data_IF_595809021333
#
_entry.id   IF_595809021333
#
_cell.length_a   1.000
_cell.length_b   1.000
_cell.length_c   1.000
_cell.angle_alpha   90.00
_cell.angle_beta   90.00
_cell.angle_gamma   90.00
#
_symmetry.space_group_name_H-M   'P 1'
#
loop_
_entity.id
_entity.type
_entity.pdbx_description
1 polymer ?
#
# COMPACT_ATOMS: atom_id res chain seq x y z
N UNK A 1 -30.63 42.75 64.66
CA UNK A 1 -29.37 43.23 63.80
C UNK A 1 -27.84 42.36 64.19
N UNK A 2 -27.60 41.95 63.10
CA UNK A 2 -26.63 41.07 63.15
C UNK A 2 -26.20 40.66 61.47
N UNK A 3 -25.98 41.64 60.19
CA UNK A 3 -25.04 40.67 58.84
C UNK A 3 -23.98 40.44 59.22
N UNK A 4 -23.86 39.27 58.46
CA UNK A 4 -22.60 38.85 57.63
C UNK A 4 -22.91 37.13 57.31
N UNK A 5 -23.47 36.69 56.00
CA UNK A 5 -22.29 36.41 54.73
C UNK A 5 -21.44 36.09 54.68
N UNK A 6 -21.31 35.13 54.67
CA UNK A 6 -20.22 34.30 54.19
C UNK A 6 -20.47 32.96 52.76
N UNK A 7 -19.49 34.15 51.69
CA UNK A 7 -19.56 33.50 50.43
C UNK A 7 -18.51 32.17 50.04
N UNK A 8 -19.87 31.04 49.68
CA UNK A 8 -18.95 29.88 49.17
C UNK A 8 -19.03 30.09 47.78
N UNK A 9 -17.04 30.07 47.11
CA UNK A 9 -17.08 30.01 45.93
C UNK A 9 -16.96 28.42 45.34
N UNK A 10 -17.94 28.69 44.36
CA UNK A 10 -17.92 27.07 43.65
C UNK A 10 -16.72 27.12 42.39
N UNK A 11 -16.18 26.90 42.76
CA UNK A 11 -14.41 26.81 41.62
C UNK A 11 -15.08 25.43 40.89
N UNK A 12 -15.17 25.56 40.05
CA UNK A 12 -15.21 24.44 38.84
C UNK A 12 -14.09 24.35 37.81
N UNK A 13 -13.47 23.73 38.11
CA UNK A 13 -11.99 23.66 37.24
C UNK A 13 -12.95 22.62 35.96
N UNK A 14 -13.17 22.98 35.35
CA UNK A 14 -13.01 22.19 33.60
C UNK A 14 -11.54 21.57 33.76
N UNK A 15 -11.13 20.50 33.53
CA UNK A 15 -9.72 20.07 33.41
C UNK A 15 -10.28 19.51 32.07
N UNK A 16 -9.49 20.77 30.93
CA UNK A 16 -9.27 20.25 29.58
C UNK A 16 -8.03 19.66 29.60
N UNK A 17 -8.05 18.38 29.23
CA UNK A 17 -6.46 17.85 29.46
C UNK A 17 -6.52 16.35 28.34
N UNK A 18 -6.14 16.55 27.05
CA UNK A 18 -5.69 15.64 26.03
C UNK A 18 -6.67 14.92 25.36
N UNK A 19 -7.00 15.60 24.12
CA UNK A 19 -7.15 14.87 22.95
C UNK A 19 -6.50 14.73 22.59
N UNK A 20 -6.04 13.30 23.06
CA UNK A 20 -5.07 11.98 21.82
C UNK A 20 -5.87 12.59 20.44
N UNK A 21 -5.09 13.47 19.86
CA UNK A 21 -5.04 12.88 18.19
C UNK A 21 -4.53 11.49 17.87
N UNK A 22 -5.74 10.71 18.31
CA UNK A 22 -5.43 9.22 17.72
C UNK A 22 -5.76 9.28 16.29
N UNK A 23 -4.64 10.02 15.46
CA UNK A 23 -5.01 9.56 13.63
C UNK A 23 -5.60 8.80 13.29
N UNK A 24 -6.58 8.80 12.48
CA UNK A 24 -7.11 7.82 12.36
C UNK A 24 -6.72 6.82 11.67
N UNK A 25 -6.61 5.45 11.80
CA UNK A 25 -6.15 4.64 11.24
C UNK A 25 -6.34 4.85 9.70
N UNK A 26 -5.46 4.84 8.77
CA UNK A 26 -5.47 5.69 6.91
C UNK A 26 -6.33 4.14 6.75
N UNK A 27 -7.56 4.61 6.12
CA UNK A 27 -8.09 3.63 5.51
C UNK A 27 -7.15 3.39 4.32
N UNK A 28 -7.43 2.20 3.78
CA UNK A 28 -6.98 1.72 3.01
C UNK A 28 -6.54 2.15 1.61
N UNK A 29 -5.37 3.28 1.23
CA UNK A 29 -4.83 4.20 0.76
C UNK A 29 -4.83 3.91 -0.99
N UNK A 30 -4.48 2.04 -1.40
CA UNK A 30 -4.44 1.28 -2.02
C UNK A 30 -5.44 1.24 -2.83
N UNK A 31 -5.65 1.14 -4.14
CA UNK A 31 -6.44 0.02 -5.13
C UNK A 31 -5.41 -0.86 -5.78
N UNK A 32 -6.06 -2.07 -5.45
CA UNK A 32 -4.83 -3.64 -6.40
C UNK A 32 -5.41 -4.16 -7.55
N UNK A 33 -5.03 -4.15 -8.56
CA UNK A 33 -5.63 -4.81 -9.17
C UNK A 33 -4.38 -5.91 -10.41
N UNK A 34 -5.57 -7.07 -10.60
CA UNK A 34 -4.12 -7.60 -11.32
C UNK A 34 -4.68 -7.84 -12.88
N UNK A 35 -3.72 -8.00 -14.16
CA UNK A 35 -3.44 -7.42 -15.29
C UNK A 35 -4.14 -9.25 -15.73
N UNK A 36 -4.32 -8.86 -16.90
CA UNK A 36 -4.86 -10.81 -17.10
C UNK A 36 -3.81 -11.36 -17.52
N UNK A 37 -3.92 -12.99 -17.38
CA UNK A 37 -2.81 -14.06 -17.47
C UNK A 37 -2.04 -13.51 -18.75
N UNK A 38 -0.32 -13.90 -18.42
CA UNK A 38 0.28 -13.76 -19.00
C UNK A 38 0.91 -12.31 -19.67
N UNK A 39 -0.12 -11.40 -19.10
CA UNK A 39 0.60 -9.77 -19.23
C UNK A 39 1.28 -9.84 -18.25
N UNK A 40 2.38 -9.39 -18.95
CA UNK A 40 4.43 -9.19 -17.92
C UNK A 40 4.00 -7.30 -17.85
N UNK A 41 3.83 -7.01 -18.34
CA UNK A 41 3.86 -5.43 -18.23
C UNK A 41 2.55 -4.48 -18.31
N UNK A 42 3.25 -3.25 -17.56
CA UNK A 42 2.24 -2.34 -17.08
C UNK A 42 1.53 -1.42 -18.22
N UNK A 43 0.30 -0.98 -18.41
CA UNK A 43 -0.11 -0.26 -19.81
C UNK A 43 0.10 1.18 -19.37
N UNK A 44 1.16 1.21 -20.26
CA UNK A 44 1.78 2.66 -20.29
C UNK A 44 1.36 3.67 -20.50
N UNK A 45 0.28 3.65 -21.27
CA UNK A 45 -0.83 4.69 -21.77
C UNK A 45 -1.39 5.42 -20.92
N UNK A 46 -1.62 4.45 -19.87
CA UNK A 46 -2.68 4.68 -18.52
C UNK A 46 -2.17 5.47 -17.59
N UNK A 47 -0.78 6.14 -17.72
CA UNK A 47 0.29 6.13 -16.57
C UNK A 47 0.80 7.38 -17.36
N UNK A 48 1.36 8.50 -15.98
CA UNK A 48 2.01 9.78 -16.41
C UNK A 48 3.11 9.57 -15.46
N UNK A 49 4.50 10.17 -16.71
CA UNK A 49 5.97 10.06 -16.51
C UNK A 49 6.48 8.72 -16.11
N UNK A 50 5.93 7.65 -16.54
CA UNK A 50 6.58 6.21 -16.40
C UNK A 50 7.96 6.01 -16.66
N UNK A 51 8.41 5.15 -15.89
CA UNK A 51 9.60 4.44 -16.30
C UNK A 51 9.73 3.00 -15.86
N UNK A 52 10.24 2.33 -16.66
CA UNK A 52 10.18 0.94 -16.42
C UNK A 52 11.66 0.07 -15.90
N UNK A 53 11.97 -0.75 -14.79
CA UNK A 53 12.88 -1.63 -15.24
C UNK A 53 13.20 -2.64 -15.37
N UNK A 54 13.53 -3.23 -16.48
CA UNK A 54 13.50 -4.80 -16.99
C UNK A 54 14.49 -5.60 -16.17
N UNK A 55 15.67 -4.74 -15.52
CA UNK A 55 17.28 -5.53 -15.11
C UNK A 55 17.70 -6.17 -16.74
N UNK A 56 17.61 -6.35 -17.45
CA UNK A 56 18.55 -6.72 -18.74
C UNK A 56 19.51 -5.53 -18.91
N UNK A 57 20.30 -4.69 -18.41
CA UNK A 57 20.84 -4.43 -18.35
C UNK A 57 21.97 -4.35 -17.46
N UNK A 58 21.61 -4.58 -16.44
CA UNK A 58 22.28 -5.01 -14.63
C UNK A 58 23.07 -6.19 -15.24
N UNK A 59 24.06 -6.20 -14.26
CA UNK A 59 25.20 -7.49 -14.30
C UNK A 59 23.98 -8.61 -13.57
N UNK A 60 24.76 -9.81 -13.99
CA UNK A 60 23.94 -10.98 -13.38
C UNK A 60 24.84 -10.90 -12.08
N UNK A 61 24.09 -11.40 -10.58
CA UNK A 61 24.24 -11.68 -9.81
C UNK A 61 24.27 -10.65 -8.42
N UNK A 62 24.61 -10.68 -6.82
CA UNK A 62 24.02 -10.29 -6.11
C UNK A 62 25.18 -8.80 -5.91
N UNK A 63 24.54 -7.45 -5.71
CA UNK A 63 25.20 -6.45 -5.29
C UNK A 63 24.50 -6.05 -4.20
N UNK A 64 25.09 -5.88 -3.04
CA UNK A 64 24.92 -5.21 -1.95
C UNK A 64 24.79 -4.06 -2.05
N UNK A 65 25.52 -2.55 -2.43
CA UNK A 65 24.88 -1.59 -3.00
C UNK A 65 24.04 -1.26 -3.75
N UNK A 66 23.54 -2.56 -4.58
CA UNK A 66 22.51 -2.35 -5.75
C UNK A 66 23.02 -1.46 -6.63
N UNK A 67 22.14 -0.29 -7.48
CA UNK A 67 22.24 0.17 -8.65
C UNK A 67 21.49 1.15 -8.81
N UNK A 68 21.72 2.51 -8.90
CA UNK A 68 21.17 3.60 -9.59
C UNK A 68 20.30 3.42 -10.97
N UNK A 69 19.24 3.45 -10.72
CA UNK A 69 18.13 3.50 -11.97
C UNK A 69 17.97 4.60 -12.62
N UNK A 70 18.71 4.97 -14.05
CA UNK A 70 18.39 5.86 -14.70
C UNK A 70 17.59 5.49 -15.89
N UNK A 71 16.83 6.63 -16.51
CA UNK A 71 16.11 6.72 -17.39
C UNK A 71 16.67 7.87 -18.40
N UNK A 72 18.00 7.69 -18.97
CA UNK A 72 18.50 8.63 -20.00
C UNK A 72 19.32 9.15 -18.65
N UNK A 73 18.99 10.59 -18.70
CA UNK A 73 19.79 11.33 -17.71
C UNK A 73 19.04 11.62 -16.24
N UNK A 74 18.03 11.10 -16.54
CA UNK A 74 16.81 10.97 -15.08
C UNK A 74 17.35 10.12 -14.19
N UNK A 75 17.35 10.50 -12.67
CA UNK A 75 17.58 9.55 -12.29
C UNK A 75 15.91 8.85 -11.32
N UNK A 76 15.77 7.94 -11.63
CA UNK A 76 14.66 7.68 -11.07
C UNK A 76 14.10 7.23 -9.62
N UNK A 77 15.70 6.73 -8.83
CA UNK A 77 15.52 5.80 -7.25
C UNK A 77 17.08 5.03 -7.54
N UNK A 78 16.89 4.65 -6.82
CA UNK A 78 18.17 3.21 -6.45
C UNK A 78 17.83 1.90 -6.02
N UNK A 79 17.86 1.35 -6.47
CA UNK A 79 18.17 -0.46 -5.35
C UNK A 79 19.13 -0.61 -4.79
N UNK A 80 18.85 -1.46 -3.64
CA UNK A 80 19.94 -1.79 -2.62
C UNK A 80 19.82 -3.24 -2.11
N UNK A 81 20.93 -3.82 -2.08
CA UNK A 81 20.56 -5.21 -1.73
C UNK A 81 20.31 -6.33 -2.65
N UNK A 82 20.72 -6.14 -4.02
CA UNK A 82 20.03 -6.40 -5.06
C UNK A 82 20.32 -7.60 -5.90
N UNK A 83 19.65 -9.18 -5.90
CA UNK A 83 20.16 -9.68 -6.88
C UNK A 83 19.48 -9.50 -8.40
N UNK A 84 20.32 -10.00 -9.30
CA UNK A 84 20.12 -9.99 -10.75
C UNK A 84 20.16 -11.04 -11.30
N UNK A 85 19.25 -11.54 -11.35
CA UNK A 85 19.43 -13.47 -12.55
C UNK A 85 18.81 -13.46 -13.49
N UNK A 86 19.73 -14.22 -14.68
CA UNK A 86 19.30 -14.53 -15.86
C UNK A 86 17.88 -14.95 -15.64
N UNK A 87 16.89 -15.22 -16.87
CA UNK A 87 15.59 -15.94 -17.55
C UNK A 87 16.00 -17.02 -16.98
N UNK A 88 14.40 -18.04 -16.45
CA UNK A 88 15.08 -19.03 -15.97
C UNK A 88 13.02 -19.49 -15.83
N UNK A 89 13.05 -20.85 -14.90
CA UNK A 89 11.38 -20.84 -14.84
C UNK A 89 10.53 -20.17 -13.60
N UNK A 90 11.35 -19.55 -13.36
CA UNK A 90 11.05 -18.54 -11.95
C UNK A 90 11.02 -17.35 -12.49
N UNK A 91 11.34 -17.05 -13.30
CA UNK A 91 11.59 -15.24 -13.57
C UNK A 91 12.31 -14.93 -14.81
N UNK A 92 12.21 -13.91 -15.13
CA UNK A 92 12.34 -13.04 -16.52
C UNK A 92 11.19 -12.87 -17.79
N UNK A 93 10.94 -11.80 -17.78
CA UNK A 93 9.40 -11.69 -18.74
C UNK A 93 10.14 -11.52 -20.08
N UNK A 94 9.00 -12.37 -20.85
CA UNK A 94 9.06 -12.85 -22.32
C UNK A 94 10.03 -14.08 -22.43
N UNK A 95 10.54 -14.25 -21.08
CA UNK A 95 11.35 -16.07 -21.30
C UNK A 95 12.72 -15.54 -21.86
N UNK A 96 13.44 -14.30 -21.67
CA UNK A 96 14.59 -14.32 -21.87
C UNK A 96 14.91 -12.83 -21.12
N UNK A 97 16.62 -13.00 -21.22
CA UNK A 97 16.77 -11.60 -20.40
C UNK A 97 16.79 -11.77 -18.73
N UNK A 98 16.95 -10.59 -18.08
CA UNK A 98 17.22 -10.74 -16.61
C UNK A 98 16.21 -10.54 -15.84
N UNK A 99 16.26 -11.15 -14.82
CA UNK A 99 14.92 -10.45 -13.44
C UNK A 99 15.53 -10.24 -12.15
N UNK A 100 14.71 -9.48 -11.56
CA UNK A 100 15.19 -9.27 -10.38
C UNK A 100 14.96 -10.16 -9.01
N UNK A 101 15.65 -10.44 -8.17
CA UNK A 101 15.51 -11.72 -7.04
C UNK A 101 15.77 -11.28 -6.05
N UNK A 102 14.84 -11.26 -4.55
CA UNK A 102 15.56 -11.69 -3.10
C UNK A 102 15.17 -12.70 -2.83
N UNK A 103 16.80 -13.20 -2.55
CA UNK A 103 17.06 -15.22 -2.41
C UNK A 103 17.96 -15.22 -0.80
N UNK A 104 17.11 -15.85 -0.12
CA UNK A 104 18.76 -15.85 1.46
C UNK A 104 20.03 -16.54 1.14
N UNK A 105 19.30 -17.59 0.29
CA UNK A 105 20.33 -18.71 -0.12
C UNK A 105 21.70 -17.44 -1.31
N UNK A 106 21.14 -17.40 -2.53
CA UNK A 106 21.46 -16.69 -3.06
C UNK A 106 22.07 -14.86 -3.37
N UNK A 107 21.89 -14.67 -2.17
CA UNK A 107 21.63 -13.06 -2.19
C UNK A 107 22.99 -13.50 -1.26
N UNK A 108 23.91 -12.43 -0.77
CA UNK A 108 25.31 -12.24 -0.32
C UNK A 108 24.99 -12.04 1.20
N UNK A 109 25.43 -12.59 2.55
CA UNK A 109 25.02 -12.65 3.65
C UNK A 109 23.64 -13.10 4.59
N UNK A 110 23.13 -13.77 3.47
CA UNK A 110 21.69 -14.04 3.97
C UNK A 110 20.61 -13.18 4.21
N UNK A 111 20.71 -12.44 3.14
CA UNK A 111 19.89 -11.04 3.08
C UNK A 111 18.30 -11.13 2.67
N UNK A 112 17.43 -10.81 3.50
CA UNK A 112 16.06 -11.14 3.00
C UNK A 112 15.64 -9.69 2.54
N UNK A 113 15.69 -8.82 2.41
CA UNK A 113 15.19 -7.59 2.16
C UNK A 113 15.93 -6.54 1.28
N UNK A 114 15.29 -6.45 -0.33
CA UNK A 114 15.92 -5.20 -0.99
C UNK A 114 15.15 -4.66 -1.08
N UNK A 115 15.60 -3.11 -0.97
CA UNK A 115 14.80 -1.95 -1.64
C UNK A 115 14.57 -1.04 -2.74
N UNK A 116 13.73 -0.21 -3.17
CA UNK A 116 13.94 0.61 -4.12
C UNK A 116 13.38 1.33 -3.80
N UNK A 117 14.62 2.92 -3.96
CA UNK A 117 14.36 4.37 -2.97
C UNK A 117 14.35 4.93 -4.23
N UNK A 118 13.08 5.75 -4.43
CA UNK A 118 12.65 6.92 -5.69
C UNK A 118 13.06 8.21 -5.09
N UNK A 119 13.30 8.98 -5.75
CA UNK A 119 14.06 10.24 -6.04
C UNK A 119 12.88 11.13 -5.88
N UNK A 120 11.48 11.00 -6.86
CA UNK A 120 10.70 11.53 -6.40
C UNK A 120 9.22 10.50 -6.05
N UNK A 121 8.17 11.24 -5.03
CA UNK A 121 7.01 10.36 -4.64
C UNK A 121 6.17 10.01 -5.81
N UNK A 122 5.97 8.65 -5.84
CA UNK A 122 4.82 7.52 -6.66
C UNK A 122 3.67 7.71 -5.89
N UNK A 123 2.51 7.93 -7.07
CA UNK A 123 1.16 7.01 -6.98
C UNK A 123 0.74 5.60 -7.14
N UNK A 124 1.69 5.53 -8.57
CA UNK A 124 1.74 3.88 -8.88
C UNK A 124 2.84 2.84 -8.80
N UNK A 125 2.63 2.27 -8.65
CA UNK A 125 3.67 0.86 -8.69
C UNK A 125 3.33 -0.67 -9.56
N UNK A 126 4.08 -0.76 -10.74
CA UNK A 126 3.34 -2.36 -11.21
C UNK A 126 4.66 -3.07 -11.39
N UNK A 127 4.71 -4.18 -11.39
CA UNK A 127 5.22 -5.61 -10.91
C UNK A 127 4.78 -6.25 -11.68
N UNK A 128 5.65 -7.32 -12.71
CA UNK A 128 5.27 -8.72 -13.03
C UNK A 128 5.98 -9.61 -11.92
N UNK A 129 5.03 -10.44 -10.64
CA UNK A 129 5.16 -11.03 -9.68
C UNK A 129 5.48 -12.15 -10.24
N UNK A 130 6.81 -12.77 -10.57
CA UNK A 130 6.57 -14.50 -10.97
C UNK A 130 7.24 -15.36 -9.81
N UNK A 131 7.03 -16.39 -10.08
CA UNK A 131 7.24 -17.59 -8.56
C UNK A 131 6.72 -17.35 -7.23
N UNK A 132 5.72 -16.29 -7.01
CA UNK A 132 5.23 -15.57 -5.99
C UNK A 132 5.01 -16.90 -4.99
N UNK A 133 6.17 -17.30 -3.45
CA UNK A 133 5.98 -17.41 -2.85
C UNK A 133 5.45 -17.36 -1.58
N UNK A 134 4.79 -18.37 -0.61
CA UNK A 134 4.17 -17.99 0.91
C UNK A 134 5.55 -17.29 1.85
N UNK A 135 6.69 -17.17 1.61
CA UNK A 135 8.14 -16.47 1.99
C UNK A 135 8.10 -14.60 1.35
N UNK A 136 6.99 -14.12 0.50
CA UNK A 136 7.32 -13.02 -0.31
C UNK A 136 6.54 -12.21 0.56
N UNK A 137 7.08 -11.06 0.84
CA UNK A 137 6.11 -9.66 1.09
C UNK A 137 6.49 -8.53 0.25
N UNK A 138 5.86 -7.77 -0.18
CA UNK A 138 5.94 -6.33 -0.81
C UNK A 138 5.14 -5.18 -0.03
N UNK A 139 6.18 -4.28 0.54
CA UNK A 139 5.78 -3.52 0.86
C UNK A 139 6.13 -1.95 0.54
N UNK A 140 4.97 -1.00 0.56
CA UNK A 140 5.55 0.04 0.44
C UNK A 140 5.89 1.04 1.04
N UNK A 141 6.59 2.22 1.58
CA UNK A 141 6.65 3.08 2.77
C UNK A 141 6.70 4.71 2.08
N UNK A 142 6.20 5.73 2.78
CA UNK A 142 6.18 6.99 2.32
C UNK A 142 7.22 7.95 3.66
N UNK A 143 7.66 8.38 3.50
CA UNK A 143 9.18 8.80 4.35
C UNK A 143 8.81 8.02 5.44
N UNK A 144 9.39 6.54 5.42
CA UNK A 144 9.67 6.12 6.24
C UNK A 144 8.33 5.07 7.07
N UNK A 145 7.48 5.32 6.56
CA UNK A 145 6.08 4.94 7.23
C UNK A 145 5.42 3.47 6.47
N UNK A 146 5.15 2.90 6.83
CA UNK A 146 4.47 1.72 5.82
C UNK A 146 3.17 2.13 5.89
N UNK A 147 2.66 2.60 4.79
CA UNK A 147 1.51 2.78 3.67
C UNK A 147 0.40 1.67 2.88
N UNK A 148 1.23 0.81 2.95
CA UNK A 148 0.43 -0.77 2.18
C UNK A 148 1.74 -1.85 2.39
N UNK A 149 1.46 -2.68 2.28
CA UNK A 149 1.45 -4.34 2.16
C UNK A 149 0.79 -5.23 1.61
N UNK A 150 1.57 -6.59 1.09
CA UNK A 150 0.73 -7.24 0.47
C UNK A 150 1.94 -8.97 0.68
N UNK A 151 1.03 -9.87 0.48
CA UNK A 151 1.83 -10.82 0.72
C UNK A 151 1.53 -11.64 -0.26
N UNK A 152 2.25 -13.33 -0.65
CA UNK A 152 1.67 -13.73 -1.93
C UNK A 152 0.50 -14.78 -1.50
N UNK A 153 0.42 -14.85 -0.14
CA UNK A 153 -1.13 -15.43 0.50
C UNK A 153 -1.91 -14.40 -0.04
N UNK A 154 -2.34 -12.85 -0.22
CA UNK A 154 -3.08 -12.34 -0.76
C UNK A 154 -3.00 -11.95 -2.20
N UNK A 155 -1.80 -12.17 -2.65
CA UNK A 155 -1.96 -12.62 -4.56
C UNK A 155 -3.00 -13.63 -4.82
N UNK A 156 -2.83 -15.21 -4.03
CA UNK A 156 -3.47 -16.00 -4.51
C UNK A 156 -5.07 -15.45 -3.85
N UNK A 157 -5.45 -15.18 -3.12
CA UNK A 157 -6.64 -14.89 -2.74
C UNK A 157 -7.39 -14.23 -3.64
N UNK A 158 -6.75 -13.34 -4.26
CA UNK A 158 -6.96 -12.55 -5.36
C UNK A 158 -7.45 -13.37 -6.42
N UNK A 159 -6.33 -13.73 -7.34
CA UNK A 159 -6.47 -14.96 -8.08
C UNK A 159 -7.61 -15.86 -8.17
N UNK A 160 -7.75 -16.34 -7.12
CA UNK A 160 -8.97 -17.45 -6.36
C UNK A 160 -10.63 -16.74 -6.81
N UNK A 161 -10.53 -15.53 -6.71
CA UNK A 161 -11.69 -14.61 -7.08
C UNK A 161 -11.98 -14.34 -8.54
N UNK A 162 -11.16 -14.59 -9.60
CA UNK A 162 -11.18 -14.72 -11.14
C UNK A 162 -11.74 -15.90 -11.96
N UNK A 163 -12.37 -15.75 -12.48
CA UNK A 163 -12.33 -16.83 -13.50
C UNK A 163 -11.71 -17.85 -14.01
N UNK A 164 -10.59 -17.33 -14.68
CA UNK A 164 -9.41 -18.10 -15.22
C UNK A 164 -8.29 -18.21 -14.43
N UNK A 165 -8.88 -18.83 -12.88
CA UNK A 165 -7.57 -18.32 -11.76
C UNK A 165 -6.22 -19.39 -12.18
N UNK A 166 -6.56 -20.74 -12.76
CA UNK A 166 -6.07 -21.42 -13.30
C UNK A 166 -5.03 -20.68 -14.25
N UNK A 167 -5.15 -20.28 -14.79
CA UNK A 167 -4.06 -19.67 -16.33
C UNK A 167 -3.07 -18.68 -15.83
N UNK A 168 -3.24 -18.67 -14.03
CA UNK A 168 -2.05 -17.61 -13.45
C UNK A 168 -1.20 -18.75 -12.80
N UNK A 169 -1.28 -19.88 -12.97
CA UNK A 169 0.04 -20.78 -12.72
C UNK A 169 0.82 -21.42 -13.80
N UNK A 170 2.21 -21.03 -12.74
CA UNK A 170 2.89 -21.33 -14.03
C UNK A 170 3.36 -20.24 -15.07
N UNK A 171 4.94 -20.53 -15.16
CA UNK A 171 5.64 -19.78 -16.12
C UNK A 171 4.37 -19.36 -17.61
N UNK A 172 4.71 -18.19 -18.28
CA UNK A 172 3.54 -18.20 -19.24
C UNK A 172 4.74 -17.99 -20.12
N UNK A 173 5.82 -17.61 -20.33
CA UNK A 173 6.94 -17.87 -21.44
C UNK A 173 6.81 -19.05 -22.12
N UNK A 174 7.25 -18.70 -23.22
CA UNK A 174 7.04 -20.25 -24.34
C UNK A 174 8.24 -21.11 -24.07
N UNK A 175 9.48 -20.01 -23.66
CA UNK A 175 10.81 -21.30 -22.84
C UNK A 175 10.70 -21.67 -21.90
N UNK A 176 9.59 -21.57 -21.01
CA UNK A 176 9.55 -22.34 -19.87
C UNK A 176 7.62 -22.64 -19.45
N UNK A 177 6.98 -22.55 -20.38
CA UNK A 177 5.71 -22.60 -20.49
C UNK A 177 5.14 -23.89 -19.71
N UNK A 178 4.40 -23.55 -18.53
CA UNK A 178 4.02 -24.35 -17.83
C UNK A 178 5.19 -24.53 -16.25
N UNK A 179 6.21 -24.58 -16.50
CA UNK A 179 6.90 -24.89 -15.19
C UNK A 179 6.46 -24.09 -14.11
N UNK A 180 7.01 -24.78 -13.28
CA UNK A 180 6.49 -23.75 -11.54
C UNK A 180 5.42 -23.77 -11.30
N UNK A 181 4.53 -24.40 -12.05
CA UNK A 181 3.05 -24.48 -12.13
C UNK A 181 1.78 -24.30 -10.55
N UNK A 182 3.32 -24.89 -9.61
CA UNK A 182 2.70 -24.02 -8.13
C UNK A 182 2.32 -23.20 -8.00
N UNK A 183 3.24 -22.24 -8.16
CA UNK A 183 2.85 -20.83 -8.06
C UNK A 183 2.40 -19.53 -8.75
N UNK A 184 2.37 -18.84 -8.42
CA UNK A 184 1.65 -17.85 -9.51
C UNK A 184 1.98 -16.77 -9.98
N UNK A 185 2.27 -16.04 -11.24
CA UNK A 185 2.59 -15.47 -12.02
C UNK A 185 1.27 -14.32 -12.62
N UNK A 186 1.97 -12.97 -12.41
CA UNK A 186 1.00 -12.20 -12.24
C UNK A 186 1.58 -10.82 -12.66
N UNK A 187 1.12 -9.99 -13.34
CA UNK A 187 1.40 -8.47 -13.73
C UNK A 187 0.34 -7.87 -12.63
N UNK A 188 0.86 -7.13 -11.37
CA UNK A 188 -0.06 -6.19 -10.02
C UNK A 188 0.30 -5.07 -10.21
N UNK A 189 -1.06 -4.17 -10.31
CA UNK A 189 -0.78 -3.10 -9.91
C UNK A 189 -1.12 -2.16 -8.90
N UNK A 190 -0.44 -1.35 -8.14
CA UNK A 190 -1.12 -0.73 -6.88
C UNK A 190 -0.72 1.02 -7.23
N UNK A 191 -2.30 1.24 -7.03
CA UNK A 191 -2.25 2.59 -6.98
C UNK A 191 -2.49 3.29 -5.70
N UNK A 192 -1.58 4.25 -5.39
CA UNK A 192 -1.91 5.14 -4.19
C UNK A 192 -3.08 5.97 -4.86
N UNK A 193 -4.11 6.03 -3.84
CA UNK A 193 -5.93 6.59 -4.60
C UNK A 193 -5.58 8.03 -3.83
N UNK A 194 -4.99 8.79 -2.56
CA UNK A 194 -4.75 9.41 -2.16
C UNK A 194 -3.50 10.15 -1.55
N UNK A 195 -2.53 9.22 -2.02
CA UNK A 195 -0.88 9.11 -0.86
C UNK A 195 0.17 9.11 -2.40
N UNK A 196 1.04 9.15 -1.55
CA UNK A 196 2.24 8.88 -2.93
C UNK A 196 3.40 8.20 -1.59
N UNK A 197 4.08 6.86 -2.35
CA UNK A 197 5.51 6.50 -1.85
C UNK A 197 6.75 6.30 -2.27
N UNK A 198 7.87 6.81 -1.40
CA UNK A 198 8.69 7.01 -1.54
C UNK A 198 9.88 5.83 -1.80
N UNK A 199 9.46 4.31 -1.13
CA UNK A 199 10.27 3.27 -1.18
C UNK A 199 9.38 2.52 -1.27
N UNK A 200 10.16 1.31 -1.86
CA UNK A 200 9.19 -0.03 -2.10
C UNK A 200 10.35 -1.12 -1.44
N UNK A 201 9.94 -1.83 -0.47
CA UNK A 201 11.01 -3.34 0.03
C UNK A 201 10.39 -4.62 -0.12
N UNK A 202 11.02 -5.31 -0.85
CA UNK A 202 11.15 -6.75 -1.45
C UNK A 202 11.40 -7.48 -0.96
N UNK A 203 10.60 -8.37 0.22
CA UNK A 203 11.10 -9.63 0.93
C UNK A 203 11.05 -10.69 1.24
N UNK A 204 12.01 -11.59 1.51
CA UNK A 204 11.91 -13.10 1.07
C UNK A 204 12.08 -13.62 2.06
N UNK A 205 11.40 -13.97 3.27
CA UNK A 205 11.74 -15.19 4.27
C UNK A 205 11.56 -16.37 4.41
N UNK A 206 12.36 -16.61 3.72
CA UNK A 206 12.26 -17.80 3.47
C UNK A 206 14.05 -18.70 2.66
N UNK A 207 14.50 -20.24 1.76
CA UNK A 207 15.17 -20.30 1.58
C UNK A 207 15.08 -20.39 -0.40
N UNK A 208 14.30 -19.34 -0.13
CA UNK A 208 13.22 -19.33 -1.79
C UNK A 208 13.83 -18.01 -2.29
N UNK A 209 13.43 -17.64 -3.70
CA UNK A 209 13.21 -16.43 -3.51
C UNK A 209 12.06 -15.22 -4.08
N UNK A 210 12.36 -13.97 -4.25
CA UNK A 210 11.34 -13.32 -4.69
C UNK A 210 11.23 -12.87 -6.16
N UNK A 211 10.78 -13.37 -7.11
CA UNK A 211 11.33 -13.21 -7.99
C UNK A 211 10.28 -11.88 -8.92
N UNK A 212 10.52 -10.85 -9.49
CA UNK A 212 10.22 -9.69 -9.98
C UNK A 212 10.76 -9.21 -11.47
N UNK A 213 9.78 -8.41 -12.11
CA UNK A 213 10.33 -7.77 -13.30
C UNK A 213 9.82 -7.23 -13.62
N UNK A 214 9.79 -6.15 -14.74
CA UNK A 214 9.50 -5.02 -15.59
C UNK A 214 8.61 -3.87 -14.04
N UNK A 215 9.26 -3.84 -13.05
CA UNK A 215 9.08 -2.76 -12.38
C UNK A 215 8.74 -1.75 -12.71
N UNK A 216 7.34 -1.00 -13.24
CA UNK A 216 7.03 0.00 -13.49
C UNK A 216 6.62 1.06 -12.30
N UNK A 217 7.23 2.43 -12.38
CA UNK A 217 6.85 3.37 -11.56
C UNK A 217 5.94 4.44 -12.24
N UNK A 218 5.55 5.60 -11.77
CA UNK A 218 4.62 6.46 -12.31
C UNK A 218 4.11 7.35 -11.32
N UNK A 219 4.46 9.01 -11.43
CA UNK A 219 3.78 9.78 -10.33
C UNK A 219 2.28 10.26 -10.26
N UNK A 220 1.47 9.52 -11.48
CA UNK A 220 0.23 9.73 -11.54
C UNK A 220 -0.09 8.49 -12.55
N UNK A 221 -1.65 8.43 -12.72
CA UNK A 221 -1.86 7.05 -13.44
C UNK A 221 -3.81 8.52 -13.73
N UNK A 222 -4.10 8.09 -14.87
CA UNK A 222 -5.62 8.31 -15.60
C UNK A 222 -6.75 7.45 -14.67
N UNK A 223 -6.96 6.29 -14.48
CA UNK A 223 -7.67 5.26 -14.37
C UNK A 223 -7.16 4.06 -13.52
N UNK A 224 -7.91 3.67 -12.71
CA UNK A 224 -7.41 2.44 -12.34
C UNK A 224 -7.60 0.81 -13.07
N UNK A 225 -7.27 0.37 -13.82
CA UNK A 225 -7.03 -0.68 -14.62
C UNK A 225 -7.16 -2.24 -14.40
N UNK A 226 -7.19 -2.92 -15.39
CA UNK A 226 -6.60 -4.54 -14.74
C UNK A 226 -8.13 -4.85 -13.81
N UNK A 227 -8.32 -6.52 -13.66
CA UNK A 227 -9.14 -6.88 -12.50
C UNK A 227 -9.14 -6.32 -11.31
N UNK A 228 -9.65 -5.13 -10.82
CA UNK A 228 -9.54 -4.95 -9.37
C UNK A 228 -9.94 -5.50 -8.60
N UNK A 229 -8.58 -5.82 -7.31
CA UNK A 229 -9.05 -7.21 -6.18
C UNK A 229 -8.99 -6.45 -4.96
N UNK A 230 -8.68 -5.06 -4.90
CA UNK A 230 -8.96 -4.51 -3.59
C UNK A 230 -9.39 -3.10 -3.80
N UNK A 231 -10.21 -2.45 -3.88
CA UNK A 231 -10.52 -0.54 -3.77
C UNK A 231 -10.17 0.05 -2.30
N UNK A 232 -9.43 0.79 -2.98
CA UNK A 232 -9.25 1.89 -2.14
C UNK A 232 -10.53 2.37 -1.36
N UNK A 233 -10.67 2.39 0.10
CA UNK A 233 -11.55 3.00 0.86
C UNK A 233 -11.14 4.41 0.91
N UNK A 234 -11.97 5.48 0.23
CA UNK A 234 -12.19 6.87 0.14
C UNK A 234 -11.82 7.26 2.01
N UNK A 235 -10.93 7.80 2.55
CA UNK A 235 -11.07 8.52 4.10
C UNK A 235 -12.63 9.50 4.01
N UNK A 236 -13.71 8.68 4.98
CA UNK A 236 -14.48 9.20 5.12
C UNK A 236 -14.78 10.40 6.00
N UNK A 237 -14.26 11.33 4.92
CA UNK A 237 -14.91 12.83 5.30
C UNK A 237 -15.07 12.77 7.30
N UNK A 238 -14.09 12.60 8.09
CA UNK A 238 -14.87 13.07 9.16
C UNK A 238 -15.74 14.28 9.72
N UNK A 239 -16.25 14.75 8.63
CA UNK A 239 -16.86 15.86 8.59
C UNK A 239 -18.54 15.56 9.30
N UNK A 240 -19.04 14.34 8.94
CA UNK A 240 -20.22 14.16 9.51
C UNK A 240 -19.92 13.53 11.03
N UNK A 241 -18.86 13.27 11.75
CA UNK A 241 -18.77 12.99 13.10
C UNK A 241 -18.44 14.06 14.16
N UNK A 242 -18.49 15.39 13.70
CA UNK A 242 -18.98 16.82 14.42
C UNK A 242 -19.51 17.07 14.62
N UNK A 243 -20.96 17.13 13.55
CA UNK A 243 -21.89 17.63 13.59
C UNK A 243 -22.89 16.93 14.51
N UNK A 244 -22.72 15.47 15.03
CA UNK A 244 -23.49 14.87 15.58
C UNK A 244 -23.55 15.59 17.33
N UNK A 245 -22.46 15.95 17.50
CA UNK A 245 -22.26 16.04 18.51
C UNK A 245 -22.53 17.56 19.49
N UNK A 246 -22.72 18.33 17.62
CA UNK A 246 -22.83 19.86 18.19
C UNK A 246 -24.98 20.14 18.90
N UNK A 247 -25.59 18.81 18.33
CA UNK A 247 -26.88 19.15 18.39
C UNK A 247 -27.55 18.63 20.16
N UNK A 248 -26.64 17.32 20.56
CA UNK A 248 -27.01 17.32 22.03
C UNK A 248 -26.62 18.25 22.96
N UNK A 249 -25.73 18.99 22.75
CA UNK A 249 -25.31 20.05 23.83
C UNK A 249 -26.21 21.29 24.14
N UNK A 250 -27.02 21.25 23.03
CA UNK A 250 -27.88 22.32 23.28
C UNK A 250 -29.15 22.21 23.82
N UNK A 251 -29.60 20.87 23.55
CA UNK A 251 -31.00 20.57 24.02
C UNK A 251 -31.29 20.20 25.82
N UNK A 252 -29.79 20.17 26.32
CA UNK A 252 -29.67 20.51 27.67
C UNK A 252 -29.98 21.28 28.56
N UNK A 253 -29.25 22.73 28.10
CA UNK A 253 -29.04 23.98 28.94
C UNK A 253 -30.64 24.66 28.64
N UNK A 254 -31.33 24.30 28.09
CA UNK A 254 -32.95 24.64 28.99
C UNK A 254 -33.74 24.21 28.99
N UNK A 255 -33.80 23.17 29.99
CA UNK A 255 -34.29 22.55 30.94
C UNK A 255 -34.10 23.35 32.68
N UNK A 256 -33.48 24.18 33.03
CA UNK A 256 -33.68 24.79 34.28
C UNK A 256 -34.10 26.16 34.40
N UNK A 257 -35.81 26.25 34.40
CA UNK A 257 -36.74 27.13 35.07
C UNK A 257 -37.35 27.32 34.14
N UNK A 258 -38.77 26.68 34.90
CA UNK A 258 -39.64 27.40 35.67
C UNK A 258 -40.47 25.71 36.24
N UNK A 259 -40.42 26.13 37.85
CA UNK A 259 -41.52 25.52 38.64
C UNK A 259 -41.59 26.52 39.70
N UNK A 260 -42.54 27.62 39.49
CA UNK A 260 -43.50 28.06 40.36
C UNK A 260 -44.87 28.44 40.35
N UNK A 261 -45.85 27.95 40.70
CA UNK A 261 -47.14 28.33 40.68
C UNK A 261 -47.97 28.67 39.81
N UNK A 262 -49.29 28.03 39.62
CA UNK A 262 -50.26 28.29 39.56
C UNK A 262 -51.44 27.59 40.58
N UNK A 263 -52.52 28.63 41.11
CA UNK A 263 -53.46 28.65 41.57
C UNK A 263 -54.46 28.04 40.85
N UNK A 264 -55.42 27.16 40.72
CA UNK A 264 -56.82 27.06 40.00
C UNK A 264 -57.53 27.37 41.24
N UNK A 265 -58.29 28.06 41.05
CA UNK A 265 -60.28 29.04 41.68
C UNK A 265 -60.94 28.13 40.30
N UNK A 266 -61.45 27.41 40.72
CA UNK A 266 -62.80 27.20 39.71
C UNK A 266 -64.14 27.53 41.13
N UNK A 267 -65.45 28.64 40.70
CA UNK A 267 -66.33 28.34 41.07
C UNK A 267 -66.68 28.38 42.48
#
# INVERSE_FOLDING_TARGET
MKNLLIKSAIASGVVLSLATVSRPVMAASFAVSIENAGVQNAQLSNLVNANVQTFDAQTQGYSATGFQWNDGTKNIGSYQNTLVMNAEQYGGAGGTGKYFDVDTNRSGNGQKVSTLNLTTPQSYFGLWWSAGDASNVLTFLSQGQVVYSMTTADVVNYIAKLSNKDSYYGNPNSAFLNQDNGEPFAFINFYDVGGTFDQVQFTNIGGTGFESDNHTVATSYKSITGNIVTQAVPESSSLLGVFAIGFVGAASVMIRQVKKKSVLQLS
#
